data_IF_914027988558
#
_entry.id   IF_914027988558
#
_cell.length_a   1.000
_cell.length_b   1.000
_cell.length_c   1.000
_cell.angle_alpha   90.00
_cell.angle_beta   90.00
_cell.angle_gamma   90.00
#
_symmetry.space_group_name_H-M   'P 1'
#
loop_
_entity.id
_entity.type
_entity.pdbx_description
1 polymer ?
#
# COMPACT_ATOMS: atom_id res chain seq x y z
N UNK A 1 -38.27 3.24 -9.04
CA UNK A 1 -37.80 4.33 -8.17
C UNK A 1 -36.56 3.86 -7.52
N UNK A 2 -34.99 3.89 -7.15
CA UNK A 2 -34.16 3.46 -6.29
C UNK A 2 -34.37 3.97 -4.66
N UNK A 3 -34.65 3.78 -4.17
CA UNK A 3 -33.91 4.29 -2.85
C UNK A 3 -33.04 4.80 -2.20
N UNK A 4 -32.64 5.88 -1.93
CA UNK A 4 -31.62 6.83 -1.73
C UNK A 4 -31.01 5.95 -0.06
N UNK A 5 -30.40 5.50 -0.29
CA UNK A 5 -29.78 4.84 1.25
C UNK A 5 -28.98 5.99 1.70
N UNK A 6 -28.99 6.37 3.23
CA UNK A 6 -27.58 7.31 3.83
C UNK A 6 -26.98 6.28 4.62
N UNK A 7 -25.76 6.63 4.60
CA UNK A 7 -24.87 5.57 5.75
C UNK A 7 -24.39 6.80 6.54
N UNK A 8 -23.80 6.89 7.58
CA UNK A 8 -22.65 8.00 8.21
C UNK A 8 -21.24 6.82 8.29
N UNK A 9 -20.51 7.95 7.62
CA UNK A 9 -19.21 7.52 7.25
C UNK A 9 -18.47 7.13 8.91
N UNK A 10 -18.00 6.25 8.82
CA UNK A 10 -17.02 5.82 10.33
C UNK A 10 -16.08 6.20 10.57
N UNK A 11 -15.12 7.11 9.93
CA UNK A 11 -14.03 7.87 9.98
C UNK A 11 -14.44 9.29 9.82
N UNK A 12 -14.76 9.86 9.09
CA UNK A 12 -15.80 11.69 8.84
C UNK A 12 -17.01 12.01 9.50
N UNK A 13 -17.66 11.44 9.88
CA UNK A 13 -19.13 11.17 10.86
C UNK A 13 -20.16 11.75 9.97
N UNK A 14 -19.82 12.11 8.61
CA UNK A 14 -20.59 12.61 7.29
C UNK A 14 -21.14 11.28 7.27
N UNK A 15 -23.04 12.20 6.70
CA UNK A 15 -23.91 11.40 5.77
C UNK A 15 -23.44 11.03 4.77
N UNK A 16 -23.62 10.16 3.92
CA UNK A 16 -23.55 10.01 2.92
C UNK A 16 -25.03 9.40 2.33
N UNK A 17 -25.35 9.83 1.24
CA UNK A 17 -26.00 9.49 0.31
C UNK A 17 -26.65 9.18 -0.74
N UNK A 18 -26.19 7.53 -1.33
CA UNK A 18 -26.14 6.98 -2.41
C UNK A 18 -27.43 5.86 -2.61
N UNK A 19 -27.26 5.40 -3.86
CA UNK A 19 -28.21 4.57 -4.36
C UNK A 19 -27.77 3.37 -3.62
N UNK A 20 -28.28 2.21 -3.13
CA UNK A 20 -27.98 1.38 -2.79
C UNK A 20 -27.36 0.28 -3.05
N UNK A 21 -27.02 0.11 -4.52
CA UNK A 21 -26.23 -0.50 -5.20
C UNK A 21 -24.69 -0.16 -5.15
N UNK A 22 -24.88 1.44 -5.61
CA UNK A 22 -23.80 2.42 -5.53
C UNK A 22 -22.91 2.24 -4.04
N UNK A 23 -23.90 2.73 -3.03
CA UNK A 23 -23.02 2.49 -1.11
C UNK A 23 -22.48 0.79 -1.02
N UNK A 24 -22.97 -0.44 -1.88
CA UNK A 24 -22.36 -1.47 -1.54
C UNK A 24 -21.39 -1.57 -2.54
N UNK A 25 -20.62 -1.40 -3.56
CA UNK A 25 -19.80 -1.11 -4.61
C UNK A 25 -18.78 -0.23 -3.53
N UNK A 26 -18.80 0.67 -3.70
CA UNK A 26 -18.29 1.81 -3.08
C UNK A 26 -17.68 1.63 -1.46
N UNK A 27 -18.60 0.93 -0.60
CA UNK A 27 -17.85 0.54 0.21
C UNK A 27 -17.17 -0.52 0.51
N UNK A 28 -17.26 -1.45 -0.65
CA UNK A 28 -16.21 -2.49 -0.79
C UNK A 28 -14.88 -2.20 -1.52
N UNK A 29 -15.10 -1.31 -2.28
CA UNK A 29 -13.83 -0.86 -2.88
C UNK A 29 -12.69 0.27 -1.88
N UNK A 30 -13.93 1.27 -0.91
CA UNK A 30 -13.54 1.78 -0.29
C UNK A 30 -12.37 0.60 0.60
N UNK A 31 -12.87 -0.02 1.69
CA UNK A 31 -12.26 -1.03 2.15
C UNK A 31 -10.91 -2.27 1.48
N UNK A 32 -11.31 -2.43 0.08
CA UNK A 32 -10.14 -2.83 -0.29
C UNK A 32 -8.62 -1.89 -0.57
N UNK A 33 -8.87 -0.84 -0.87
CA UNK A 33 -8.25 0.72 -0.79
C UNK A 33 -7.35 1.00 0.43
N UNK A 34 -8.10 0.84 1.25
CA UNK A 34 -7.56 1.04 3.19
C UNK A 34 -6.63 -0.49 3.56
N UNK A 35 -7.36 -1.20 2.72
CA UNK A 35 -6.68 -2.79 3.48
C UNK A 35 -5.06 -2.48 2.59
N UNK A 36 -5.46 -2.20 1.23
CA UNK A 36 -4.23 -2.63 0.53
C UNK A 36 -2.91 -1.03 1.01
N UNK A 37 -3.41 -0.36 1.76
CA UNK A 37 -2.86 0.77 2.14
C UNK A 37 -2.26 0.22 3.30
N UNK A 38 -3.09 -0.25 3.99
CA UNK A 38 -2.39 -0.99 5.49
C UNK A 38 -2.03 0.13 6.53
N UNK A 39 -3.18 1.39 6.75
CA UNK A 39 -2.73 2.57 8.24
C UNK A 39 -2.97 1.96 9.35
N UNK A 40 -2.07 2.51 9.88
CA UNK A 40 -2.18 2.65 11.46
C UNK A 40 -3.50 3.32 12.20
N UNK A 41 -3.99 3.04 13.40
CA UNK A 41 -5.00 3.85 13.63
C UNK A 41 -4.75 5.56 13.49
N UNK A 42 -5.63 5.94 13.38
CA UNK A 42 -5.45 7.64 13.66
C UNK A 42 -5.40 8.32 12.08
N UNK A 43 -4.36 9.25 11.91
CA UNK A 43 -4.08 10.03 11.16
C UNK A 43 -3.84 9.57 9.82
N UNK A 44 -3.12 7.97 10.15
CA UNK A 44 -2.95 7.20 8.42
C UNK A 44 -4.13 7.09 8.22
N UNK A 45 -5.26 6.56 8.91
CA UNK A 45 -6.71 6.14 8.39
C UNK A 45 -7.37 6.75 7.96
N UNK A 46 -7.41 8.43 8.43
CA UNK A 46 -8.59 9.28 7.79
C UNK A 46 -7.01 9.82 6.55
N UNK A 47 -6.22 9.75 6.18
CA UNK A 47 -5.67 9.75 4.91
C UNK A 47 -5.90 8.73 4.13
N UNK A 48 -6.06 7.28 4.48
CA UNK A 48 -6.54 6.27 3.18
C UNK A 48 -7.53 6.60 3.10
N UNK A 49 -8.55 6.78 4.10
CA UNK A 49 -9.92 7.31 3.67
C UNK A 49 -9.95 8.02 2.25
N UNK A 50 -8.99 9.50 2.59
CA UNK A 50 -9.48 10.60 1.49
C UNK A 50 -8.95 9.78 0.48
N UNK A 51 -7.88 9.34 0.31
CA UNK A 51 -7.25 8.71 -1.01
C UNK A 51 -8.50 7.51 -1.69
N UNK A 52 -8.95 7.09 -0.75
CA UNK A 52 -9.85 5.98 -0.95
C UNK A 52 -11.20 6.49 -1.27
N UNK A 53 -11.48 7.77 -1.19
CA UNK A 53 -12.86 8.63 -1.65
C UNK A 53 -12.38 9.72 -2.73
N UNK A 54 -11.12 9.96 -3.04
CA UNK A 54 -10.70 10.77 -4.24
C UNK A 54 -10.28 9.67 -5.49
N UNK A 55 -9.64 8.54 -5.21
CA UNK A 55 -9.91 7.85 -5.96
C UNK A 55 -11.39 7.12 -7.02
N UNK A 56 -12.45 6.78 -5.74
CA UNK A 56 -13.45 6.80 -6.03
C UNK A 56 -14.26 7.84 -7.30
N UNK A 57 -14.05 8.98 -6.44
CA UNK A 57 -14.65 10.48 -7.60
C UNK A 57 -14.00 10.29 -8.92
N UNK A 58 -12.18 9.93 -8.69
CA UNK A 58 -11.64 10.11 -10.29
C UNK A 58 -12.68 9.06 -11.17
N UNK A 59 -12.33 8.04 -10.58
CA UNK A 59 -13.16 6.86 -11.80
C UNK A 59 -14.74 7.13 -12.04
N UNK A 60 -15.61 7.92 -11.20
CA UNK A 60 -16.95 8.67 -11.76
C UNK A 60 -16.76 9.56 -12.96
N UNK A 61 -15.55 10.44 -12.32
CA UNK A 61 -15.39 11.49 -13.73
C UNK A 61 -15.06 10.70 -14.69
N UNK A 62 -14.48 9.80 -14.64
CA UNK A 62 -13.61 9.04 -16.17
C UNK A 62 -15.48 8.30 -16.71
N UNK A 63 -15.57 7.58 -15.99
CA UNK A 63 -17.18 6.82 -16.60
C UNK A 63 -18.33 8.26 -16.86
N UNK A 64 -18.25 9.66 -16.36
CA UNK A 64 -19.39 10.94 -16.38
C UNK A 64 -18.65 10.69 -18.06
N UNK A 65 -17.11 11.20 -18.14
CA UNK A 65 -16.58 11.29 -19.51
C UNK A 65 -16.88 10.71 -20.60
N UNK A 66 -16.82 9.15 -20.38
CA UNK A 66 -17.26 7.95 -21.29
C UNK A 66 -18.63 8.22 -21.61
N UNK A 67 -19.13 8.23 -20.73
CA UNK A 67 -20.90 8.26 -21.17
C UNK A 67 -21.55 9.68 -21.73
N UNK A 68 -20.65 11.15 -21.61
CA UNK A 68 -21.05 12.30 -22.29
C UNK A 68 -20.31 11.70 -23.87
N UNK A 69 -19.53 10.53 -24.18
CA UNK A 69 -19.36 10.40 -25.75
C UNK A 69 -20.40 9.58 -26.03
N UNK A 70 -20.61 8.68 -25.40
CA UNK A 70 -22.38 7.86 -25.85
C UNK A 70 -23.25 8.90 -25.87
N UNK A 71 -23.60 9.66 -25.32
CA UNK A 71 -24.48 9.81 -25.59
C UNK A 71 -24.63 11.03 -26.50
N UNK A 72 -23.25 11.98 -26.70
CA UNK A 72 -23.02 12.36 -27.96
C UNK A 72 -23.00 11.80 -29.19
N UNK A 73 -22.99 10.30 -29.54
CA UNK A 73 -22.77 10.12 -30.34
C UNK A 73 -24.42 9.66 -30.94
N UNK A 74 -25.15 9.52 -29.70
CA UNK A 74 -26.50 9.42 -30.04
C UNK A 74 -27.05 10.39 -30.66
N UNK A 75 -26.92 11.61 -29.79
CA UNK A 75 -27.40 12.96 -30.13
C UNK A 75 -26.97 13.74 -31.53
N UNK A 76 -25.81 12.83 -32.04
CA UNK A 76 -24.91 13.56 -33.55
C UNK A 76 -26.24 13.71 -34.61
N UNK A 77 -26.15 14.86 -34.50
CA UNK A 77 -27.07 15.29 -36.06
C UNK A 77 -25.97 15.54 -36.96
N UNK A 78 -24.81 15.30 -37.00
CA UNK A 78 -23.91 15.02 -38.64
C UNK A 78 -25.02 14.02 -39.65
N UNK A 79 -25.43 14.22 -40.44
CA UNK A 79 -25.76 13.14 -42.05
C UNK A 79 -24.33 13.01 -42.50
N UNK A 80 -23.47 12.30 -41.78
CA UNK A 80 -22.53 11.38 -42.18
C UNK A 80 -22.37 10.21 -41.91
N UNK A 81 -22.68 9.58 -43.92
CA UNK A 81 -22.83 7.95 -43.98
C UNK A 81 -21.31 7.79 -44.64
N UNK A 82 -20.52 7.14 -43.63
CA UNK A 82 -19.27 6.45 -44.88
C UNK A 82 -19.59 5.03 -44.64
N UNK A 83 -18.84 4.69 -45.23
CA UNK A 83 -18.83 2.89 -45.69
C UNK A 83 -18.07 2.09 -44.56
N UNK A 84 -17.47 3.00 -43.66
CA UNK A 84 -17.29 2.61 -42.52
C UNK A 84 -18.25 2.95 -41.36
N UNK A 85 -18.59 2.30 -40.21
CA UNK A 85 -19.13 2.18 -38.79
C UNK A 85 -18.17 3.11 -37.81
N UNK A 86 -16.82 2.89 -37.69
CA UNK A 86 -15.79 3.23 -36.91
C UNK A 86 -15.65 5.00 -37.15
N UNK A 87 -15.41 5.34 -39.01
CA UNK A 87 -15.31 6.83 -39.05
C UNK A 87 -16.38 7.58 -38.55
N UNK A 88 -17.82 7.15 -38.68
CA UNK A 88 -19.32 7.73 -38.45
C UNK A 88 -19.16 7.99 -36.62
N UNK A 89 -18.25 6.85 -36.07
CA UNK A 89 -18.53 6.81 -34.54
C UNK A 89 -17.42 7.96 -33.80
N UNK A 90 -16.00 8.05 -35.03
CA UNK A 90 -14.99 8.94 -34.96
C UNK A 90 -15.18 10.24 -34.69
N UNK A 91 -16.66 10.55 -35.83
CA UNK A 91 -16.66 12.30 -36.31
C UNK A 91 -17.71 12.48 -35.46
N UNK A 92 -18.11 11.72 -34.83
CA UNK A 92 -19.81 11.94 -34.04
C UNK A 92 -18.93 12.15 -32.44
N UNK A 93 -17.88 11.41 -32.10
CA UNK A 93 -17.02 11.67 -30.78
C UNK A 93 -16.25 13.19 -30.63
N UNK A 94 -15.71 13.30 -31.93
CA UNK A 94 -14.96 14.43 -32.54
C UNK A 94 -15.98 15.78 -32.39
N UNK A 95 -16.97 15.69 -32.71
CA UNK A 95 -18.29 16.90 -32.93
C UNK A 95 -18.80 16.87 -31.11
N UNK A 96 -19.22 16.21 -30.75
CA UNK A 96 -19.20 15.88 -28.98
C UNK A 96 -18.11 16.62 -28.01
N UNK A 97 -16.81 16.42 -28.86
CA UNK A 97 -15.61 17.11 -27.98
C UNK A 97 -15.89 18.61 -28.35
N UNK A 98 -16.49 18.89 -29.72
CA UNK A 98 -16.41 20.26 -30.30
C UNK A 98 -17.45 20.98 -29.10
N UNK A 99 -18.59 20.34 -29.41
CA UNK A 99 -19.81 20.94 -28.73
C UNK A 99 -19.91 20.93 -27.12
N UNK A 100 -19.49 19.65 -26.04
CA UNK A 100 -19.23 19.93 -25.04
C UNK A 100 -17.89 20.47 -24.49
N UNK A 101 -17.46 20.63 -25.27
CA UNK A 101 -15.79 21.41 -24.77
C UNK A 101 -15.48 22.07 -22.71
N UNK A 102 -16.58 22.69 -22.93
CA UNK A 102 -16.57 23.14 -21.53
C UNK A 102 -17.02 22.27 -20.56
N UNK A 103 -17.69 21.08 -20.86
CA UNK A 103 -17.81 20.37 -19.51
C UNK A 103 -16.14 18.99 -19.65
N UNK A 104 -15.69 19.05 -20.97
CA UNK A 104 -14.60 18.04 -20.87
C UNK A 104 -13.24 19.22 -20.09
N UNK A 105 -13.60 20.10 -20.36
CA UNK A 105 -12.51 21.13 -19.60
C UNK A 105 -12.57 21.12 -18.05
N UNK A 106 -13.76 21.36 -17.57
CA UNK A 106 -13.96 21.27 -16.46
C UNK A 106 -14.01 19.65 -15.37
N UNK A 107 -14.27 18.65 -16.47
CA UNK A 107 -13.72 17.15 -15.81
C UNK A 107 -12.31 16.94 -15.86
N UNK A 108 -11.03 17.53 -17.15
CA UNK A 108 -10.24 17.56 -17.11
C UNK A 108 -9.59 18.11 -15.98
N UNK A 109 -10.15 19.53 -15.47
CA UNK A 109 -9.66 20.05 -14.08
C UNK A 109 -9.66 19.53 -12.86
N UNK A 110 -10.61 18.77 -12.69
CA UNK A 110 -11.59 18.06 -11.84
C UNK A 110 -10.30 16.66 -11.43
N UNK A 111 -9.94 16.54 -12.69
CA UNK A 111 -9.42 14.97 -12.96
C UNK A 111 -7.88 15.54 -12.63
N UNK A 112 -7.41 16.28 -12.50
CA UNK A 112 -6.02 17.03 -12.47
C UNK A 112 -5.92 17.21 -10.90
N UNK A 113 -6.81 17.60 -10.09
CA UNK A 113 -7.18 17.88 -8.60
C UNK A 113 -7.50 16.92 -8.02
N UNK A 114 -7.84 16.05 -8.27
CA UNK A 114 -8.22 14.34 -7.58
C UNK A 114 -6.61 13.97 -7.50
N UNK A 115 -5.97 14.05 -9.15
CA UNK A 115 -4.89 13.10 -9.52
C UNK A 115 -3.42 13.67 -8.24
N UNK A 116 -3.79 15.28 -8.21
CA UNK A 116 -2.59 15.80 -7.30
C UNK A 116 -2.68 15.55 -5.62
N UNK A 117 -3.82 15.31 -5.59
CA UNK A 117 -4.81 14.97 -4.13
C UNK A 117 -4.29 13.66 -4.02
N UNK A 118 -4.54 12.68 -4.39
CA UNK A 118 -4.36 11.00 -4.54
C UNK A 118 -2.81 11.24 -4.33
N UNK A 119 -2.13 11.59 -5.18
CA UNK A 119 -0.50 11.83 -5.18
C UNK A 119 0.26 12.46 -4.02
N UNK A 120 -0.52 13.71 -2.99
CA UNK A 120 0.43 14.32 -2.23
C UNK A 120 -0.22 13.40 -0.71
N UNK A 121 -1.60 12.69 -0.73
CA UNK A 121 -2.41 11.96 0.49
C UNK A 121 -1.09 10.59 0.32
N UNK A 122 -0.76 10.09 -0.83
CA UNK A 122 0.09 9.06 -0.31
C UNK A 122 1.43 9.29 -0.42
N UNK A 123 2.01 10.37 -0.54
CA UNK A 123 3.55 11.00 -0.27
C UNK A 123 3.31 11.15 1.35
N UNK A 124 2.25 11.45 1.88
CA UNK A 124 2.50 11.60 3.19
C UNK A 124 2.05 10.52 4.10
N UNK A 125 1.16 9.94 3.46
CA UNK A 125 0.80 8.09 4.12
C UNK A 125 2.07 7.67 4.16
N UNK A 126 2.97 7.29 3.13
CA UNK A 126 4.34 6.59 3.05
C UNK A 126 5.57 7.18 3.99
N UNK A 127 5.59 8.98 4.03
CA UNK A 127 5.98 9.27 5.46
C UNK A 127 5.66 8.98 6.57
N UNK A 128 4.82 8.87 6.89
CA UNK A 128 3.79 8.58 8.10
C UNK A 128 4.36 7.56 8.41
N UNK A 129 4.30 6.39 7.80
CA UNK A 129 4.69 4.75 7.68
C UNK A 129 6.14 4.71 7.78
N UNK A 130 6.97 5.67 7.08
CA UNK A 130 8.46 5.06 7.36
C UNK A 130 8.26 6.05 8.80
N UNK A 131 8.47 6.83 9.07
CA UNK A 131 8.50 7.16 10.35
C UNK A 131 8.21 7.07 11.75
N UNK A 132 6.98 5.84 11.56
CA UNK A 132 6.41 4.57 12.15
C UNK A 132 7.48 3.58 12.32
N UNK A 133 7.86 3.17 11.31
CA UNK A 133 8.69 1.91 10.79
C UNK A 133 10.44 2.57 12.01
N UNK A 134 11.14 3.50 11.42
CA UNK A 134 11.97 4.25 11.94
C UNK A 134 11.89 4.13 13.55
N UNK A 135 10.81 4.66 14.17
CA UNK A 135 10.88 4.97 15.62
C UNK A 135 10.51 3.34 16.38
N UNK A 136 9.71 2.43 15.69
CA UNK A 136 10.12 1.12 16.09
C UNK A 136 11.19 0.47 16.01
N UNK A 137 11.79 0.80 14.78
CA UNK A 137 12.96 -0.29 14.79
C UNK A 137 14.31 0.74 15.68
N UNK A 138 13.85 1.86 16.54
CA UNK A 138 14.81 2.37 17.68
C UNK A 138 14.55 2.14 18.69
N UNK A 139 12.82 2.17 18.70
CA UNK A 139 12.60 1.01 20.40
C UNK A 139 13.41 -0.42 20.40
N UNK A 140 13.17 -1.02 19.46
CA UNK A 140 13.72 -2.45 19.45
C UNK A 140 15.40 -2.37 19.46
N UNK A 141 15.99 -1.74 18.93
CA UNK A 141 17.42 -1.38 19.03
C UNK A 141 17.95 -1.27 20.18
N UNK A 142 17.09 -0.29 21.10
CA UNK A 142 17.29 0.37 22.81
C UNK A 142 17.40 -0.98 23.44
N UNK A 143 16.00 -1.84 23.29
CA UNK A 143 16.04 -2.92 23.68
C UNK A 143 16.89 -3.99 23.46
N UNK A 144 17.29 -4.20 22.28
CA UNK A 144 18.30 -4.92 22.17
C UNK A 144 19.33 -4.83 23.04
N UNK A 145 20.15 -3.52 22.92
CA UNK A 145 21.20 -3.39 23.64
C UNK A 145 21.30 -3.38 24.97
N UNK A 146 19.60 -3.14 25.92
CA UNK A 146 19.36 -3.83 26.94
C UNK A 146 19.67 -5.12 27.37
N UNK A 147 18.68 -5.55 26.35
CA UNK A 147 19.11 -7.54 26.67
C UNK A 147 20.22 -7.58 26.26
N UNK A 148 21.79 -7.16 25.94
CA UNK A 148 23.17 -7.28 25.93
C UNK A 148 23.54 -7.14 26.99
N UNK A 149 23.21 -5.82 27.59
CA UNK A 149 23.88 -5.41 28.48
C UNK A 149 23.89 -6.25 30.25
N UNK A 150 22.46 -6.92 30.07
CA UNK A 150 21.66 -7.70 31.10
C UNK A 150 22.85 -9.08 30.71
N UNK A 151 22.79 -9.81 29.55
CA UNK A 151 23.89 -11.04 29.38
C UNK A 151 25.17 -10.64 29.76
N UNK A 152 25.65 -9.44 29.16
CA UNK A 152 27.33 -9.48 30.56
C UNK A 152 26.94 -9.13 31.89
N UNK A 153 25.73 -8.96 32.32
CA UNK A 153 25.84 -9.06 33.69
C UNK A 153 25.30 -10.41 34.19
N UNK A 154 24.85 -11.11 33.12
CA UNK A 154 24.94 -12.57 33.92
C UNK A 154 23.32 -12.78 34.42
N UNK A 155 22.53 -11.86 34.15
CA UNK A 155 21.15 -11.31 34.81
C UNK A 155 20.00 -11.55 33.69
N UNK A 156 18.90 -12.08 33.79
CA UNK A 156 18.05 -12.11 33.11
C UNK A 156 17.25 -11.30 32.52
N UNK A 157 17.31 -11.16 31.50
CA UNK A 157 16.56 -9.47 30.13
C UNK A 157 15.11 -10.30 30.59
N UNK A 158 14.18 -9.01 31.01
CA UNK A 158 12.94 -9.63 31.01
C UNK A 158 12.38 -8.03 30.52
N UNK A 159 11.82 -8.05 29.28
CA UNK A 159 11.29 -6.75 28.49
C UNK A 159 10.20 -5.85 29.24
N UNK A 160 10.78 -4.73 29.47
CA UNK A 160 9.91 -4.01 30.24
C UNK A 160 8.23 -3.53 29.81
N UNK A 161 7.65 -4.04 30.39
CA UNK A 161 5.85 -3.39 30.32
C UNK A 161 5.36 -2.25 30.19
N UNK A 162 6.48 -1.19 30.22
CA UNK A 162 6.19 0.31 30.35
C UNK A 162 7.05 0.61 28.18
N UNK A 163 5.90 0.83 27.67
CA UNK A 163 6.51 1.76 26.43
C UNK A 163 7.77 2.12 26.06
N UNK A 164 9.01 2.06 25.49
CA UNK A 164 9.61 2.67 24.99
C UNK A 164 9.69 4.39 24.50
N UNK A 165 11.12 4.84 24.22
CA UNK A 165 11.29 6.31 24.14
C UNK A 165 9.77 6.65 23.25
N UNK A 166 9.27 5.95 21.95
CA UNK A 166 8.50 6.08 20.90
C UNK A 166 7.12 5.30 21.25
N UNK A 167 6.81 4.75 22.40
CA UNK A 167 5.90 4.30 22.40
C UNK A 167 5.65 2.70 22.23
N UNK A 168 6.80 1.93 22.07
CA UNK A 168 6.46 0.75 21.09
C UNK A 168 6.83 -0.25 22.33
N UNK A 169 6.63 -1.29 22.74
CA UNK A 169 6.24 -2.69 23.66
C UNK A 169 6.09 -3.72 23.18
N UNK A 170 7.62 -4.27 23.61
CA UNK A 170 8.01 -5.57 23.00
C UNK A 170 7.95 -6.72 24.30
N UNK A 171 7.85 -7.61 23.80
CA UNK A 171 7.99 -9.09 24.67
C UNK A 171 9.14 -9.53 24.61
N UNK A 172 9.66 -10.19 25.91
CA UNK A 172 11.04 -10.68 26.23
C UNK A 172 11.62 -11.91 24.71
N UNK A 173 10.56 -12.66 24.24
CA UNK A 173 10.93 -13.38 23.46
C UNK A 173 11.05 -12.57 21.74
N UNK A 174 10.42 -11.27 21.21
CA UNK A 174 10.71 -10.47 20.62
C UNK A 174 11.85 -10.17 20.71
N UNK A 175 12.20 -9.97 21.43
CA UNK A 175 13.98 -8.63 21.62
C UNK A 175 14.98 -10.06 21.39
N UNK A 176 14.80 -10.90 22.02
CA UNK A 176 15.87 -12.33 22.12
C UNK A 176 15.55 -12.42 20.88
N UNK A 177 14.69 -12.86 19.81
CA UNK A 177 14.94 -13.40 18.60
C UNK A 177 15.45 -12.48 17.93
N UNK A 178 15.50 -11.14 17.73
CA UNK A 178 16.11 -9.83 17.40
C UNK A 178 17.33 -9.83 17.81
N UNK A 179 17.77 -10.26 18.47
CA UNK A 179 19.30 -10.21 19.18
C UNK A 179 20.03 -11.20 18.66
N UNK A 180 19.43 -12.76 18.57
CA UNK A 180 19.52 -13.49 17.91
C UNK A 180 19.78 -13.99 16.86
N UNK A 181 19.23 -13.04 15.83
CA UNK A 181 18.86 -13.09 14.44
C UNK A 181 20.22 -11.65 14.19
N UNK A 182 20.47 -10.77 14.77
CA UNK A 182 21.47 -9.85 14.39
C UNK A 182 22.93 -10.27 14.99
N UNK A 183 23.04 -11.18 15.84
CA UNK A 183 24.05 -11.97 16.10
C UNK A 183 24.65 -13.05 14.52
N UNK A 184 23.12 -13.95 13.91
CA UNK A 184 23.56 -14.67 12.96
C UNK A 184 23.97 -14.04 11.94
N UNK A 185 23.46 -12.60 11.65
CA UNK A 185 23.34 -12.55 10.58
C UNK A 185 24.97 -11.55 10.63
N UNK A 186 25.73 -11.24 11.82
CA UNK A 186 27.07 -10.24 11.82
C UNK A 186 27.81 -11.32 11.81
N UNK A 187 27.79 -13.12 11.92
CA UNK A 187 28.75 -14.30 11.68
C UNK A 187 28.51 -14.73 10.59
N UNK A 188 27.42 -14.35 9.87
CA UNK A 188 27.33 -15.01 8.17
C UNK A 188 27.79 -13.81 7.56
N UNK A 189 27.33 -12.90 7.58
CA UNK A 189 28.56 -11.63 7.02
C UNK A 189 30.25 -11.85 7.22
N UNK A 190 30.67 -11.98 8.21
CA UNK A 190 32.05 -12.28 8.81
C UNK A 190 32.45 -13.46 8.13
N UNK A 191 31.97 -14.52 7.70
CA UNK A 191 31.98 -15.75 7.08
C UNK A 191 32.25 -15.67 5.78
N UNK A 192 31.37 -14.45 4.92
CA UNK A 192 31.37 -14.34 3.48
C UNK A 192 32.56 -13.49 3.22
N UNK A 193 33.12 -12.44 4.15
CA UNK A 193 33.92 -11.88 4.15
C UNK A 193 35.24 -12.19 4.65
N UNK A 194 35.49 -13.60 5.03
CA UNK A 194 36.19 -14.23 5.05
C UNK A 194 36.45 -15.15 3.94
N UNK A 195 35.62 -15.44 3.17
CA UNK A 195 35.80 -16.44 1.88
C UNK A 195 36.39 -15.92 0.44
N UNK A 196 35.45 -14.45 0.50
CA UNK A 196 35.97 -13.36 -0.46
C UNK A 196 37.57 -13.20 -0.18
N UNK A 197 38.28 -12.69 0.94
CA UNK A 197 39.39 -12.85 1.26
C UNK A 197 39.94 -13.81 1.12
N UNK A 198 39.39 -14.99 0.70
CA UNK A 198 40.51 -16.62 1.14
C UNK A 198 41.32 -16.85 3.00
N UNK A 199 40.68 -16.14 3.50
CA UNK A 199 41.47 -15.79 4.67
C UNK A 199 40.36 -17.24 5.33
N UNK A 200 40.89 -17.91 6.16
CA UNK A 200 40.19 -19.24 6.96
C UNK A 200 39.82 -18.08 8.18
N UNK A 201 38.23 -18.20 8.81
CA UNK A 201 38.00 -18.07 9.96
C UNK A 201 38.49 -18.85 11.09
N UNK A 202 38.99 -17.96 11.99
CA UNK A 202 39.41 -18.64 13.25
C UNK A 202 38.71 -18.98 14.22
N UNK A 203 38.45 -20.35 14.39
CA UNK A 203 37.97 -20.96 15.54
C UNK A 203 36.54 -21.49 15.61
N UNK A 204 35.29 -21.27 14.96
CA UNK A 204 34.17 -21.60 15.32
C UNK A 204 33.07 -22.89 14.79
N UNK A 205 33.96 -23.55 13.70
CA UNK A 205 33.92 -24.54 13.03
C UNK A 205 34.63 -26.05 13.19
N UNK A 206 35.26 -26.18 13.81
CA UNK A 206 36.49 -27.48 14.17
C UNK A 206 35.62 -28.69 14.79
N UNK A 207 33.58 -28.38 15.18
CA UNK A 207 33.27 -28.72 15.86
C UNK A 207 31.95 -29.16 15.38
N UNK A 208 31.45 -28.81 14.22
CA UNK A 208 30.18 -29.12 13.42
C UNK A 208 30.50 -29.98 12.45
N UNK A 209 29.61 -31.12 11.69
CA UNK A 209 29.78 -31.80 10.61
C UNK A 209 29.40 -31.09 9.56
N UNK A 210 29.99 -31.37 8.57
CA UNK A 210 29.70 -30.50 7.58
C UNK A 210 27.88 -30.82 7.01
N UNK A 211 27.26 -29.81 7.19
CA UNK A 211 25.95 -29.63 6.70
C UNK A 211 25.71 -30.64 5.11
N UNK A 212 25.62 -31.74 5.26
CA UNK A 212 25.73 -32.62 3.64
C UNK A 212 24.27 -31.85 2.84
N UNK A 213 24.61 -31.26 1.78
CA UNK A 213 23.37 -30.57 0.96
C UNK A 213 22.35 -31.50 0.82
N UNK A 214 21.02 -31.12 1.29
CA UNK A 214 20.50 -31.82 1.15
C UNK A 214 19.51 -32.32 -0.01
N UNK A 215 19.77 -33.93 -0.13
CA UNK A 215 19.73 -34.45 -1.51
C UNK A 215 18.62 -34.50 -2.12
N UNK A 216 17.23 -33.87 -1.75
CA UNK A 216 15.58 -34.03 -1.83
C UNK A 216 15.16 -33.18 -2.84
N UNK A 217 16.16 -32.21 -3.32
CA UNK A 217 15.19 -31.38 -4.83
C UNK A 217 14.97 -33.09 -6.03
N UNK A 218 14.34 -33.81 -6.13
CA UNK A 218 14.12 -34.24 -7.34
C UNK A 218 12.91 -33.46 -7.63
N UNK A 219 13.83 -32.89 -9.47
CA UNK A 219 12.71 -32.31 -10.29
C UNK A 219 11.67 -33.01 -11.00
N UNK A 220 10.45 -33.94 -10.95
CA UNK A 220 9.91 -33.79 -11.17
C UNK A 220 9.80 -33.22 -12.93
N UNK A 221 10.47 -34.07 -13.69
CA UNK A 221 10.61 -33.75 -15.16
C UNK A 221 9.05 -34.39 -15.83
N UNK A 222 8.79 -33.37 -16.10
CA UNK A 222 6.92 -33.33 -17.03
C UNK A 222 7.21 -34.21 -18.27
N UNK A 223 7.22 -35.38 -18.39
CA UNK A 223 6.94 -35.97 -19.72
C UNK A 223 5.45 -35.59 -20.30
#
# INVERSE_FOLDING_TARGET
METLNATRDAVTGQVIALPATDLTFFTHFKQNIIAGLNPAPGLETVIADAIAWDTWRLNNLRAIEMNLYALGTQNCTLDIKSDNPQVDTAIANADTFRRENSHFNRLSLQEKRLNSNIKLNLATLQSLQADRKQQFEQDLRDEMYMAQANDFRELAYKAPTVPGRNGSVFSTSQVKAAVNRKTMLSDARGIVACAKERIQFPGAWENQDPIKPNSGLRVASAA
#
